data_IF_879299870090
#
_entry.id   IF_879299870090
#
_cell.length_a   1.000
_cell.length_b   1.000
_cell.length_c   1.000
_cell.angle_alpha   90.00
_cell.angle_beta   90.00
_cell.angle_gamma   90.00
#
_symmetry.space_group_name_H-M   'P 1'
#
loop_
_entity.id
_entity.type
_entity.pdbx_description
1 polymer ?
#
# COMPACT_ATOMS: atom_id res chain seq x y z
N UNK A 1 29.85 3.22 4.86
CA UNK A 1 29.07 2.54 5.85
C UNK A 1 29.57 1.26 5.92
N UNK A 2 29.45 0.43 6.93
CA UNK A 2 29.31 -0.91 6.73
C UNK A 2 29.42 -1.96 5.27
N UNK A 3 30.48 -2.42 5.10
CA UNK A 3 30.73 -3.54 3.86
C UNK A 3 29.41 -4.60 4.04
N UNK A 4 29.30 -5.20 5.35
CA UNK A 4 28.80 -6.76 5.68
C UNK A 4 27.92 -6.25 6.86
N UNK A 5 27.04 -6.72 6.85
CA UNK A 5 25.79 -7.29 8.51
C UNK A 5 26.79 -7.60 9.21
N UNK A 6 26.57 -7.43 10.83
CA UNK A 6 27.57 -8.31 11.69
C UNK A 6 28.65 -8.59 11.78
N UNK A 7 29.64 -7.94 11.19
CA UNK A 7 31.35 -7.95 11.20
C UNK A 7 31.55 -6.00 12.21
N UNK A 8 30.56 -5.79 11.87
CA UNK A 8 31.16 -4.05 12.43
C UNK A 8 30.30 -3.87 13.95
N UNK A 9 30.05 -2.52 14.10
CA UNK A 9 28.89 -1.85 14.75
C UNK A 9 27.34 -2.20 14.19
N UNK A 10 27.19 -2.56 13.50
CA UNK A 10 25.71 -2.38 13.25
C UNK A 10 25.49 -3.89 12.78
N UNK A 11 24.19 -4.56 13.71
CA UNK A 11 24.13 -5.61 13.20
C UNK A 11 22.40 -5.80 13.18
N UNK A 12 21.78 -6.59 13.02
CA UNK A 12 20.48 -7.41 12.32
C UNK A 12 19.60 -9.04 13.35
N UNK A 13 18.25 -8.55 13.45
CA UNK A 13 17.77 -10.58 14.01
C UNK A 13 16.70 -10.01 13.86
N UNK A 14 16.65 -11.27 12.35
CA UNK A 14 14.74 -11.41 12.30
C UNK A 14 14.76 -12.84 12.27
N UNK A 15 13.21 -13.02 11.97
CA UNK A 15 13.12 -14.94 12.26
C UNK A 15 13.89 -15.21 10.94
N UNK A 16 14.94 -16.60 12.05
CA UNK A 16 15.53 -17.41 10.60
C UNK A 16 17.09 -16.83 10.61
N UNK A 17 17.18 -15.99 10.95
CA UNK A 17 18.58 -15.16 10.35
C UNK A 17 19.13 -14.05 11.52
N UNK A 18 20.17 -13.97 11.70
CA UNK A 18 20.99 -13.04 12.38
C UNK A 18 23.00 -12.96 11.96
N UNK A 19 22.77 -11.92 11.77
CA UNK A 19 24.22 -10.78 12.02
C UNK A 19 24.29 -10.00 12.74
N UNK A 20 25.37 -10.56 13.74
CA UNK A 20 25.99 -9.60 14.87
C UNK A 20 27.57 -10.20 15.42
N UNK A 21 28.11 -9.39 16.00
CA UNK A 21 29.27 -9.65 16.60
C UNK A 21 29.77 -9.11 17.77
N UNK A 22 30.58 -9.08 18.61
CA UNK A 22 30.81 -8.77 19.62
C UNK A 22 31.56 -7.35 20.08
N UNK A 23 31.50 -6.41 18.58
CA UNK A 23 31.78 -5.10 18.21
C UNK A 23 30.06 -4.59 18.08
N UNK A 24 28.90 -5.53 17.93
CA UNK A 24 27.81 -5.25 17.34
C UNK A 24 27.20 -3.83 18.83
N UNK A 25 26.78 -2.80 18.53
CA UNK A 25 26.12 -1.70 19.46
C UNK A 25 24.77 -1.19 18.57
N UNK A 26 24.53 -1.11 17.27
CA UNK A 26 23.45 -1.41 16.84
C UNK A 26 22.44 -2.65 16.40
N UNK A 27 21.53 -2.71 16.92
CA UNK A 27 20.66 -4.05 16.13
C UNK A 27 19.04 -3.68 15.83
N UNK A 28 19.31 -3.58 14.43
CA UNK A 28 17.91 -3.76 13.71
C UNK A 28 17.15 -4.91 13.89
N UNK A 29 16.46 -5.40 14.23
CA UNK A 29 15.56 -6.07 14.54
C UNK A 29 13.89 -6.44 14.17
N UNK A 30 13.03 -7.05 13.79
CA UNK A 30 11.47 -6.91 13.94
C UNK A 30 11.13 -6.98 15.41
N UNK A 31 9.97 -6.43 15.40
CA UNK A 31 8.74 -6.12 16.44
C UNK A 31 8.66 -7.60 17.46
N UNK A 32 9.03 -8.61 17.07
CA UNK A 32 8.75 -9.84 17.69
C UNK A 32 9.57 -10.77 17.97
N UNK A 33 11.01 -9.90 17.27
CA UNK A 33 11.83 -10.78 17.68
C UNK A 33 12.40 -9.87 19.20
N UNK A 34 11.99 -8.57 19.34
CA UNK A 34 12.47 -7.92 20.58
C UNK A 34 11.12 -8.30 21.50
N UNK A 35 9.57 -8.86 21.23
CA UNK A 35 9.32 -9.52 21.95
C UNK A 35 9.34 -10.57 22.75
N UNK A 36 9.86 -11.23 21.87
CA UNK A 36 10.62 -13.15 22.68
C UNK A 36 11.29 -12.20 22.92
N UNK A 37 12.22 -11.44 22.82
CA UNK A 37 13.40 -11.24 23.51
C UNK A 37 13.12 -10.56 25.23
N UNK A 38 12.04 -9.48 25.32
CA UNK A 38 11.50 -9.19 26.31
C UNK A 38 10.67 -10.28 27.75
N UNK A 39 10.43 -11.56 26.67
CA UNK A 39 10.19 -12.39 27.93
C UNK A 39 10.87 -12.85 29.14
N UNK A 40 12.52 -12.70 28.58
CA UNK A 40 13.71 -13.46 28.97
C UNK A 40 13.53 -12.62 30.63
N UNK A 41 14.21 -12.66 31.85
CA UNK A 41 14.13 -12.03 32.91
C UNK A 41 15.22 -11.01 33.27
N UNK A 42 16.05 -10.97 31.80
CA UNK A 42 17.42 -10.35 31.90
C UNK A 42 17.51 -9.88 30.32
N UNK A 43 16.34 -9.11 29.74
CA UNK A 43 15.95 -8.92 28.11
C UNK A 43 16.85 -7.55 27.86
N UNK A 44 16.49 -6.64 29.38
CA UNK A 44 16.95 -5.20 28.75
C UNK A 44 18.69 -4.93 29.37
N UNK A 45 19.12 -5.91 30.43
CA UNK A 45 20.42 -5.50 31.15
C UNK A 45 21.67 -5.00 29.95
N UNK A 46 21.48 -5.00 28.71
CA UNK A 46 22.47 -4.70 27.92
C UNK A 46 21.92 -3.99 26.97
N UNK A 47 21.03 -3.67 27.13
CA UNK A 47 19.75 -2.38 26.16
C UNK A 47 20.33 -0.59 26.87
N UNK A 48 20.20 0.04 26.04
CA UNK A 48 20.33 1.37 27.09
C UNK A 48 19.51 1.94 25.94
N UNK A 49 19.04 1.91 24.85
CA UNK A 49 17.93 2.51 23.97
C UNK A 49 17.41 1.36 22.76
N UNK A 50 15.66 2.07 22.52
CA UNK A 50 14.89 1.08 22.19
C UNK A 50 14.33 2.31 21.50
N UNK A 51 14.51 1.81 19.79
CA UNK A 51 13.83 2.82 18.92
C UNK A 51 12.79 2.14 18.33
N UNK A 52 11.85 2.50 18.53
CA UNK A 52 10.14 2.17 17.89
C UNK A 52 9.89 2.56 17.03
N UNK A 53 10.21 2.15 15.50
CA UNK A 53 9.91 2.83 14.25
C UNK A 53 8.57 2.29 13.71
N UNK A 54 8.04 3.43 12.78
CA UNK A 54 6.62 3.14 11.96
C UNK A 54 5.56 2.93 13.16
N UNK A 55 5.41 3.75 14.03
CA UNK A 55 4.71 3.17 15.25
C UNK A 55 3.30 3.85 14.30
N UNK A 56 2.99 4.81 13.24
CA UNK A 56 2.11 5.42 12.76
C UNK A 56 1.26 4.12 11.76
N UNK A 57 2.15 2.93 11.54
CA UNK A 57 1.17 2.21 10.98
C UNK A 57 -0.06 0.97 11.66
N UNK A 58 0.39 1.13 13.41
CA UNK A 58 -0.73 0.66 14.60
C UNK A 58 -0.68 -0.92 14.36
N UNK A 59 0.54 -1.28 13.90
CA UNK A 59 0.45 -3.15 13.80
C UNK A 59 -0.29 -3.28 15.84
N UNK A 60 -0.57 -4.68 15.71
CA UNK A 60 -1.04 -5.05 16.92
C UNK A 60 0.48 -4.96 17.71
N UNK A 61 1.78 -5.85 17.22
CA UNK A 61 2.56 -6.58 17.65
C UNK A 61 3.49 -4.84 18.09
N UNK A 62 3.45 -3.68 17.53
CA UNK A 62 3.84 -2.47 17.95
C UNK A 62 3.02 -1.76 18.98
N UNK A 63 1.66 -2.30 19.02
CA UNK A 63 0.68 -1.46 20.45
C UNK A 63 0.94 -2.45 21.67
N UNK A 64 1.26 -4.07 21.56
CA UNK A 64 1.86 -4.56 22.58
C UNK A 64 2.93 -4.17 23.05
N UNK A 65 4.10 -3.72 22.24
CA UNK A 65 5.25 -3.63 23.04
C UNK A 65 5.57 -2.41 23.62
N UNK A 66 5.08 -1.40 22.73
CA UNK A 66 4.84 -0.57 23.57
C UNK A 66 4.05 -0.07 24.80
N UNK A 67 3.05 -1.06 25.12
CA UNK A 67 2.32 -1.23 26.63
C UNK A 67 3.01 -1.95 27.27
N UNK A 68 3.96 -3.12 27.16
CA UNK A 68 5.50 -3.92 27.72
C UNK A 68 6.64 -2.51 27.86
N UNK A 69 6.93 -1.83 26.91
CA UNK A 69 8.03 -1.01 27.22
C UNK A 69 7.65 -0.09 28.51
N UNK A 70 6.56 0.36 28.32
CA UNK A 70 6.02 1.46 29.09
C UNK A 70 5.71 0.91 30.73
N UNK A 71 5.49 0.03 30.74
CA UNK A 71 5.65 -1.05 32.17
C UNK A 71 7.24 -1.14 32.59
N UNK A 72 8.35 -1.54 31.40
CA UNK A 72 9.30 -1.68 31.60
C UNK A 72 10.32 -0.31 32.30
N UNK A 73 9.63 0.77 32.03
CA UNK A 73 10.39 1.88 31.76
C UNK A 73 10.25 2.12 33.68
N UNK A 74 9.00 1.95 33.93
CA UNK A 74 9.04 2.11 35.47
C UNK A 74 10.40 0.93 36.46
N UNK A 75 10.78 -0.01 35.63
CA UNK A 75 11.19 -0.84 36.88
C UNK A 75 12.94 -0.88 36.15
N UNK A 76 13.33 -0.62 34.66
CA UNK A 76 14.34 -0.09 34.11
C UNK A 76 14.91 1.10 34.01
N UNK A 77 15.53 2.55 35.27
CA UNK A 77 15.56 3.55 34.97
C UNK A 77 16.83 4.03 33.96
N UNK A 78 17.61 3.24 33.99
CA UNK A 78 18.67 3.29 32.48
C UNK A 78 18.17 3.31 31.23
N UNK A 79 17.13 2.36 30.76
CA UNK A 79 16.43 2.40 29.46
C UNK A 79 15.71 3.62 28.88
N UNK A 80 15.78 3.91 27.72
CA UNK A 80 15.41 4.58 27.15
C UNK A 80 14.54 4.74 25.91
N UNK A 81 13.24 4.97 25.51
CA UNK A 81 12.75 4.69 24.52
C UNK A 81 12.50 6.07 24.22
N UNK A 82 12.33 6.28 22.46
CA UNK A 82 12.24 6.87 21.38
C UNK A 82 11.39 5.93 20.08
N UNK A 83 10.31 6.68 19.79
CA UNK A 83 9.32 6.04 19.03
C UNK A 83 9.45 7.85 17.99
N UNK A 84 9.56 6.83 16.08
CA UNK A 84 9.33 7.24 14.99
C UNK A 84 9.05 7.35 14.18
N UNK A 85 7.91 7.79 13.40
CA UNK A 85 6.59 8.64 12.73
C UNK A 85 7.00 9.08 11.68
N UNK A 86 6.45 9.05 10.27
CA UNK A 86 6.08 9.38 8.98
C UNK A 86 5.27 10.44 9.12
N UNK A 87 3.97 10.36 10.00
CA UNK A 87 2.61 10.58 10.29
C UNK A 87 2.51 11.60 11.69
N UNK A 88 1.36 12.91 11.53
CA UNK A 88 1.48 13.53 12.41
C UNK A 88 0.93 13.44 13.77
N UNK A 89 1.04 11.93 14.25
CA UNK A 89 0.04 11.43 15.31
C UNK A 89 0.72 11.54 16.47
N UNK A 90 2.05 12.31 16.76
CA UNK A 90 2.97 12.41 17.43
C UNK A 90 2.39 13.38 18.97
N UNK A 91 1.04 13.79 19.36
CA UNK A 91 -0.01 14.16 19.80
C UNK A 91 -0.32 13.05 20.85
N UNK A 92 -1.20 12.14 20.29
CA UNK A 92 -1.62 10.87 20.82
C UNK A 92 -0.64 10.07 21.39
N UNK A 93 0.69 9.42 20.99
CA UNK A 93 1.46 8.89 21.26
C UNK A 93 2.13 9.74 22.79
N UNK A 94 2.48 10.80 22.72
CA UNK A 94 2.57 12.04 23.55
C UNK A 94 1.72 11.64 24.34
N UNK A 95 0.35 11.90 24.56
CA UNK A 95 -0.92 11.88 25.55
C UNK A 95 -0.57 10.33 25.86
N UNK A 96 -0.53 9.55 25.85
CA UNK A 96 -0.70 8.09 26.39
C UNK A 96 0.95 7.59 27.02
N UNK A 97 2.07 8.50 26.56
CA UNK A 97 3.45 8.16 27.48
C UNK A 97 3.60 9.21 28.57
N UNK A 98 2.41 10.29 28.19
CA UNK A 98 2.83 11.66 29.09
C UNK A 98 2.50 12.98 28.71
N UNK A 99 1.84 13.96 29.44
CA UNK A 99 1.88 14.82 28.38
C UNK A 99 3.42 16.20 28.55
N UNK A 100 4.06 15.04 29.18
CA UNK A 100 5.83 16.08 29.38
C UNK A 100 6.68 15.03 27.95
N UNK A 101 6.08 14.46 27.42
CA UNK A 101 6.73 13.62 26.52
C UNK A 101 7.76 14.70 25.41
N UNK A 102 8.58 14.80 25.73
CA UNK A 102 9.30 15.35 24.65
C UNK A 102 9.17 15.36 23.23
N UNK A 103 9.02 15.83 21.97
CA UNK A 103 8.81 15.86 20.69
C UNK A 103 9.62 16.31 19.92
N UNK A 104 10.31 16.25 19.05
CA UNK A 104 10.51 16.79 17.93
C UNK A 104 10.22 16.59 16.92
N UNK A 105 10.31 17.63 15.94
CA UNK A 105 9.90 17.54 14.43
C UNK A 105 10.57 17.58 13.28
N UNK A 106 11.33 16.66 12.86
CA UNK A 106 12.30 16.57 11.60
C UNK A 106 11.48 16.95 10.64
N UNK A 107 11.55 18.30 9.32
CA UNK A 107 11.38 18.57 8.47
C UNK A 107 11.98 17.49 7.42
N UNK A 108 10.66 17.11 6.60
CA UNK A 108 11.36 16.08 5.39
C UNK A 108 11.59 17.19 4.66
N UNK A 109 12.65 16.22 3.30
CA UNK A 109 12.80 16.28 2.38
C UNK A 109 12.03 15.90 1.32
N UNK A 110 11.16 16.00 0.31
CA UNK A 110 10.40 15.79 -0.84
C UNK A 110 10.93 16.19 -1.95
N UNK A 111 10.61 15.48 -2.99
CA UNK A 111 10.98 16.26 -4.49
C UNK A 111 9.42 16.39 -5.27
N UNK A 112 9.32 17.94 -5.47
CA UNK A 112 8.11 17.48 -6.65
C UNK A 112 7.67 16.53 -6.93
N UNK A 113 6.36 15.95 -7.02
CA UNK A 113 5.75 14.79 -7.43
C UNK A 113 4.62 15.32 -7.96
N UNK A 114 4.21 15.04 -9.74
CA UNK A 114 3.30 15.26 -10.02
C UNK A 114 2.08 13.70 -9.84
N UNK A 115 1.09 14.15 -9.60
CA UNK A 115 0.24 13.36 -9.17
C UNK A 115 -0.94 13.18 -10.69
N UNK A 116 -1.13 12.09 -11.02
CA UNK A 116 -2.16 11.66 -11.82
C UNK A 116 -3.24 10.70 -11.60
N UNK A 117 -4.90 10.91 -11.25
CA UNK A 117 -5.65 10.24 -11.27
C UNK A 117 -6.24 9.68 -12.51
N UNK A 118 -7.03 8.63 -12.48
CA UNK A 118 -7.82 7.78 -13.13
C UNK A 118 -7.77 8.24 -14.65
N UNK A 119 -8.25 9.35 -14.47
CA UNK A 119 -8.58 9.82 -15.65
C UNK A 119 -7.66 10.10 -16.78
N UNK A 120 -6.75 11.05 -15.85
CA UNK A 120 -5.18 11.11 -16.48
C UNK A 120 -4.56 9.90 -17.63
N UNK A 121 -4.70 9.10 -16.62
CA UNK A 121 -4.22 7.62 -16.97
C UNK A 121 -4.79 7.14 -18.12
N UNK A 122 -6.16 7.13 -17.60
CA UNK A 122 -7.07 6.54 -19.45
C UNK A 122 -6.42 7.51 -20.91
N UNK A 123 -6.59 8.92 -20.40
CA UNK A 123 -6.35 9.87 -21.16
C UNK A 123 -5.02 9.67 -22.22
N UNK A 124 -3.55 9.13 -21.19
CA UNK A 124 -2.36 8.80 -21.53
C UNK A 124 -2.48 7.91 -22.01
N UNK A 125 -2.92 6.99 -21.54
CA UNK A 125 -2.64 5.57 -22.29
C UNK A 125 -4.04 5.20 -23.35
N UNK A 126 -4.74 5.60 -23.64
CA UNK A 126 -5.61 5.46 -24.87
C UNK A 126 -6.10 4.57 -24.26
N UNK A 127 -6.56 3.78 -23.20
CA UNK A 127 -6.98 2.65 -22.39
C UNK A 127 -8.38 2.74 -22.62
N UNK A 128 -9.29 1.82 -23.02
CA UNK A 128 -10.64 1.40 -23.21
C UNK A 128 -11.04 0.67 -22.38
N UNK A 129 -11.82 0.64 -20.99
CA UNK A 129 -12.04 -0.62 -20.03
C UNK A 129 -12.70 -1.11 -21.02
N UNK A 130 -13.46 -2.69 -20.59
CA UNK A 130 -14.04 -3.67 -21.22
C UNK A 130 -15.57 -3.28 -20.60
N UNK A 131 -16.49 -2.93 -21.76
CA UNK A 131 -17.65 -2.84 -21.32
C UNK A 131 -18.40 -3.93 -20.04
N UNK A 132 -18.80 -3.21 -18.50
CA UNK A 132 -19.36 -4.15 -17.87
C UNK A 132 -20.21 -5.65 -18.50
N UNK A 133 -19.62 -6.59 -18.15
CA UNK A 133 -20.24 -7.75 -19.24
C UNK A 133 -21.95 -7.72 -18.40
N UNK A 134 -22.74 -8.11 -19.07
CA UNK A 134 -23.76 -8.61 -18.55
C UNK A 134 -23.44 -9.90 -18.11
N UNK A 135 -23.71 -10.10 -16.62
CA UNK A 135 -23.73 -11.75 -15.90
C UNK A 135 -24.49 -12.20 -16.74
N UNK A 136 -24.30 -13.01 -17.79
CA UNK A 136 -25.13 -14.10 -18.48
C UNK A 136 -25.44 -15.08 -17.57
N UNK A 137 -26.76 -14.58 -16.63
CA UNK A 137 -27.15 -15.86 -16.09
C UNK A 137 -27.58 -16.78 -17.05
N UNK A 138 -26.88 -17.88 -17.48
CA UNK A 138 -26.95 -18.66 -18.18
C UNK A 138 -28.13 -19.67 -17.48
N UNK A 139 -28.98 -19.89 -17.68
CA UNK A 139 -30.02 -21.25 -17.12
C UNK A 139 -29.72 -22.90 -16.82
N UNK A 140 -30.26 -22.93 -16.06
CA UNK A 140 -30.43 -24.24 -15.67
C UNK A 140 -29.22 -25.75 -16.00
N UNK A 141 -28.66 -25.80 -15.20
CA UNK A 141 -27.80 -27.29 -15.02
C UNK A 141 -28.17 -27.82 -13.69
N UNK A 142 -28.65 -28.69 -13.14
CA UNK A 142 -29.14 -29.65 -11.92
C UNK A 142 -28.15 -30.24 -11.56
N UNK A 143 -27.61 -30.29 -10.49
CA UNK A 143 -26.62 -30.71 -9.30
C UNK A 143 -25.92 -30.15 -8.56
N UNK A 144 -26.21 -30.56 -7.09
CA UNK A 144 -25.23 -30.44 -6.23
C UNK A 144 -25.33 -29.15 -5.27
N UNK A 145 -26.14 -29.79 -4.15
CA UNK A 145 -26.12 -29.32 -2.60
C UNK A 145 -24.27 -28.93 -2.37
N UNK A 146 -24.10 -27.72 -1.94
CA UNK A 146 -23.26 -27.92 -0.95
C UNK A 146 -23.51 -26.44 -0.29
N UNK A 147 -23.33 -26.23 1.32
CA UNK A 147 -23.52 -25.06 2.04
C UNK A 147 -22.90 -23.90 1.99
N UNK A 148 -23.72 -22.84 1.53
CA UNK A 148 -23.00 -21.61 1.53
C UNK A 148 -23.16 -21.30 3.12
N UNK A 149 -21.86 -21.06 3.46
CA UNK A 149 -21.54 -20.34 4.84
C UNK A 149 -21.92 -18.98 4.86
N UNK A 150 -23.48 -18.20 5.12
CA UNK A 150 -24.00 -17.15 5.25
C UNK A 150 -22.86 -16.26 6.66
N UNK A 151 -22.18 -15.26 6.20
CA UNK A 151 -21.93 -13.78 7.19
C UNK A 151 -22.61 -13.36 7.15
N UNK A 152 -23.13 -12.65 8.77
CA UNK A 152 -23.91 -11.44 9.32
C UNK A 152 -24.05 -10.25 8.72
N UNK A 153 -23.05 -9.49 7.59
CA UNK A 153 -22.78 -8.20 7.52
C UNK A 153 -23.35 -7.47 6.06
N UNK A 154 -23.81 -8.53 5.36
CA UNK A 154 -24.05 -8.14 4.00
C UNK A 154 -25.69 -7.75 3.93
N UNK A 155 -26.18 -6.54 4.29
CA UNK A 155 -26.41 -5.60 4.34
C UNK A 155 -26.47 -4.31 4.73
N UNK A 156 -26.62 -3.29 4.03
CA UNK A 156 -26.57 -2.08 4.06
C UNK A 156 -25.31 -1.57 2.82
N UNK A 157 -25.80 -0.75 1.73
CA UNK A 157 -26.46 0.35 1.02
C UNK A 157 -26.56 -0.04 -0.25
N UNK A 158 -28.18 -0.28 -0.85
CA UNK A 158 -28.41 0.39 -2.20
C UNK A 158 -29.78 1.12 -2.06
N UNK A 159 -29.84 2.27 -2.65
CA UNK A 159 -30.82 2.91 -3.11
C UNK A 159 -31.14 2.79 -4.48
N UNK A 160 -32.24 2.53 -4.66
CA UNK A 160 -32.45 2.01 -6.01
C UNK A 160 -33.36 3.50 -6.97
N UNK A 161 -32.53 3.91 -7.52
CA UNK A 161 -33.51 5.31 -8.60
C UNK A 161 -33.23 4.07 -9.25
N UNK A 162 -34.58 3.54 -9.93
CA UNK A 162 -35.14 3.41 -11.47
C UNK A 162 -35.00 4.13 -12.53
N UNK A 163 -34.69 3.80 -13.86
CA UNK A 163 -34.94 4.51 -15.03
C UNK A 163 -35.10 3.50 -15.90
N UNK A 164 -36.40 3.84 -16.47
CA UNK A 164 -37.24 3.22 -17.27
C UNK A 164 -36.39 3.24 -19.08
N UNK A 165 -37.06 1.87 -19.52
CA UNK A 165 -35.82 1.86 -20.94
C UNK A 165 -36.57 2.53 -21.75
N UNK A 166 -35.55 2.43 -22.92
CA UNK A 166 -36.08 2.25 -24.13
C UNK A 166 -35.08 1.62 -25.33
N UNK A 167 -36.02 0.85 -26.10
CA UNK A 167 -35.05 -0.31 -27.15
C UNK A 167 -34.71 0.89 -28.51
N UNK A 168 -33.45 0.70 -28.82
CA UNK A 168 -33.17 0.37 -30.27
C UNK A 168 -32.29 0.02 -30.85
N UNK A 169 -33.02 -1.25 -31.63
CA UNK A 169 -32.63 -2.35 -32.95
C UNK A 169 -31.36 -2.17 -33.55
N UNK A 170 -30.43 -2.51 -34.31
CA UNK A 170 -29.86 -2.89 -35.40
C UNK A 170 -28.87 -1.35 -35.82
N UNK A 171 -27.39 -1.64 -35.82
CA UNK A 171 -27.47 -2.32 -38.00
C UNK A 171 -25.59 -2.20 -37.55
N UNK A 172 -25.15 -3.55 -38.46
CA UNK A 172 -24.27 -3.79 -39.11
C UNK A 172 -23.93 -3.39 -39.67
N UNK A 173 -22.55 -3.29 -40.01
CA UNK A 173 -21.25 -2.34 -41.33
C UNK A 173 -20.22 -2.78 -40.49
N UNK A 174 -18.98 -4.00 -40.77
CA UNK A 174 -18.37 -3.81 -42.34
C UNK A 174 -17.00 -3.04 -42.18
N UNK A 175 -16.17 -3.90 -42.14
CA UNK A 175 -14.50 -3.16 -42.51
C UNK A 175 -14.40 -2.14 -43.15
N UNK A 176 -13.36 -1.98 -43.14
CA UNK A 176 -12.30 -1.63 -43.94
C UNK A 176 -11.19 -0.63 -43.82
N UNK A 177 -9.90 -1.09 -44.19
CA UNK A 177 -8.61 -1.01 -43.58
C UNK A 177 -7.64 0.46 -43.91
N UNK A 178 -6.84 0.72 -43.29
CA UNK A 178 -6.41 2.47 -43.70
C UNK A 178 -4.84 2.67 -43.10
N UNK A 179 -4.27 2.58 -43.47
CA UNK A 179 -2.80 3.00 -42.76
C UNK A 179 -2.58 4.14 -43.19
N UNK A 180 -2.44 5.42 -41.98
CA UNK A 180 -1.61 6.73 -42.90
C UNK A 180 -1.08 7.33 -41.15
N UNK A 181 0.26 7.44 -40.91
CA UNK A 181 1.05 8.09 -39.83
C UNK A 181 0.68 9.60 -39.31
N UNK A 182 0.50 9.74 -38.26
CA UNK A 182 0.65 11.49 -37.50
C UNK A 182 0.61 11.22 -36.23
N UNK A 183 1.54 11.34 -35.29
CA UNK A 183 1.40 11.41 -34.16
C UNK A 183 0.14 12.34 -33.32
N UNK A 184 -0.74 12.08 -33.12
CA UNK A 184 -1.87 13.34 -32.21
C UNK A 184 -2.00 12.66 -30.83
N UNK A 185 -1.59 13.44 -29.84
CA UNK A 185 -2.09 12.68 -28.45
C UNK A 185 -3.73 12.42 -28.99
N UNK A 186 -4.05 10.82 -28.56
CA UNK A 186 -5.25 9.89 -29.11
C UNK A 186 -6.57 10.77 -28.52
N UNK A 187 -7.39 11.14 -29.59
CA UNK A 187 -8.94 11.27 -29.27
C UNK A 187 -9.82 10.36 -29.27
N UNK A 188 -9.93 10.06 -27.78
CA UNK A 188 -10.83 9.01 -27.51
C UNK A 188 -12.29 9.34 -28.39
N UNK A 189 -12.47 8.07 -28.91
CA UNK A 189 -13.72 8.22 -29.42
C UNK A 189 -15.14 8.19 -28.27
N UNK A 190 -14.24 8.34 -27.23
CA UNK A 190 -15.54 8.35 -26.09
C UNK A 190 -14.92 9.39 -24.96
N UNK A 191 -16.59 9.95 -24.52
CA UNK A 191 -16.01 10.73 -23.32
C UNK A 191 -15.37 10.57 -22.22
N UNK A 192 -14.39 10.83 -21.09
CA UNK A 192 -13.64 9.85 -20.39
C UNK A 192 -14.45 9.50 -19.04
N UNK A 193 -15.51 10.43 -19.09
CA UNK A 193 -16.66 10.15 -18.34
C UNK A 193 -17.37 9.09 -17.84
N UNK A 194 -17.29 8.27 -19.17
CA UNK A 194 -18.08 6.91 -20.05
C UNK A 194 -16.50 5.79 -19.58
N UNK A 195 -15.32 6.26 -20.06
CA UNK A 195 -14.31 5.20 -19.46
C UNK A 195 -14.24 4.98 -18.49
N UNK A 196 -14.29 5.84 -17.14
CA UNK A 196 -14.48 6.00 -15.93
C UNK A 196 -15.10 5.06 -15.45
N UNK A 197 -16.56 5.02 -15.58
CA UNK A 197 -17.81 4.30 -15.62
C UNK A 197 -17.51 2.71 -15.95
N UNK A 198 -16.52 2.76 -16.58
CA UNK A 198 -16.43 0.99 -17.41
C UNK A 198 -15.46 0.51 -16.74
N UNK A 199 -14.43 1.10 -15.49
CA UNK A 199 -13.61 0.99 -15.11
C UNK A 199 -14.36 -0.27 -13.68
N UNK A 200 -13.75 -1.28 -12.95
CA UNK A 200 -14.62 -2.12 -12.31
C UNK A 200 -13.24 -1.67 -10.97
N UNK A 201 -14.07 -0.76 -10.00
CA UNK A 201 -13.79 -0.65 -9.05
C UNK A 201 -13.09 -1.45 -7.52
N UNK A 202 -13.54 -2.92 -8.02
CA UNK A 202 -13.10 -3.85 -6.86
C UNK A 202 -12.14 -4.75 -7.79
N UNK A 203 -11.78 -4.56 -8.53
CA UNK A 203 -10.55 -5.38 -8.93
C UNK A 203 -9.47 -4.29 -9.58
N UNK A 204 -8.14 -5.25 -9.35
CA UNK A 204 -7.05 -3.76 -10.16
C UNK A 204 -6.81 -4.18 -11.55
N UNK A 205 -6.74 -3.42 -12.48
CA UNK A 205 -6.67 -3.46 -14.22
C UNK A 205 -5.15 -3.77 -14.90
N UNK A 206 -5.29 -4.85 -14.58
CA UNK A 206 -3.64 -5.17 -15.00
C UNK A 206 -3.38 -5.02 -16.14
N UNK A 207 -4.21 -4.58 -17.28
CA UNK A 207 -4.27 -4.48 -18.56
C UNK A 207 -3.96 -2.80 -18.84
N UNK A 208 -4.44 -1.83 -17.83
CA UNK A 208 -4.70 -0.83 -17.58
C UNK A 208 -3.17 -0.40 -17.23
N UNK A 209 -2.81 -1.29 -15.76
CA UNK A 209 -1.63 -0.88 -15.46
C UNK A 209 -0.50 -0.87 -16.65
N UNK A 210 -0.76 -2.32 -17.10
CA UNK A 210 0.89 -2.56 -18.18
C UNK A 210 0.93 -1.76 -19.44
N UNK A 211 -0.11 -1.47 -19.64
CA UNK A 211 -0.27 0.23 -20.89
C UNK A 211 0.61 1.49 -20.13
N UNK A 212 0.13 1.18 -18.98
CA UNK A 212 0.75 2.73 -18.22
C UNK A 212 1.98 2.61 -18.03
N UNK A 213 2.67 1.38 -17.77
CA UNK A 213 4.27 1.10 -17.51
C UNK A 213 4.73 1.00 -18.91
N UNK A 214 4.19 0.48 -19.79
CA UNK A 214 4.51 0.74 -21.66
C UNK A 214 4.56 2.21 -21.51
N UNK A 215 3.88 2.75 -21.50
CA UNK A 215 3.34 4.46 -21.92
C UNK A 215 4.67 4.88 -21.23
N UNK A 216 4.84 5.15 -19.85
CA UNK A 216 6.07 5.44 -19.16
C UNK A 216 7.13 5.43 -19.02
N UNK A 217 7.82 3.59 -20.26
CA UNK A 217 9.05 3.47 -20.96
C UNK A 217 9.37 4.01 -21.97
N UNK A 218 7.78 4.54 -22.66
CA UNK A 218 8.04 5.11 -24.45
C UNK A 218 8.52 6.82 -24.31
N UNK A 219 7.66 7.27 -23.54
CA UNK A 219 7.49 9.14 -23.25
C UNK A 219 8.39 9.47 -22.44
N UNK A 220 9.47 8.72 -22.27
CA UNK A 220 10.94 9.41 -21.51
C UNK A 220 11.45 9.55 -22.86
N UNK A 221 11.43 11.10 -23.08
CA UNK A 221 12.18 12.16 -23.73
C UNK A 221 13.90 12.03 -23.34
N UNK A 222 14.59 11.19 -24.65
CA UNK A 222 16.11 11.31 -24.18
C UNK A 222 16.73 11.62 -23.05
N UNK A 223 16.29 10.02 -21.47
CA UNK A 223 17.93 9.86 -21.22
C UNK A 223 17.02 10.54 -19.47
N UNK A 224 15.79 9.91 -19.14
CA UNK A 224 15.63 10.30 -17.83
C UNK A 224 15.85 8.74 -16.99
N UNK A 225 16.46 8.31 -16.85
CA UNK A 225 16.87 7.35 -15.84
C UNK A 225 15.91 7.08 -14.76
N UNK A 226 14.95 5.84 -14.73
CA UNK A 226 14.06 5.98 -12.81
C UNK A 226 13.88 4.30 -13.08
N UNK A 227 13.47 3.84 -11.83
CA UNK A 227 12.73 2.77 -11.44
C UNK A 227 11.43 3.55 -11.23
N UNK A 228 10.36 2.25 -11.74
CA UNK A 228 8.90 2.25 -11.51
C UNK A 228 8.90 0.90 -10.28
N UNK A 229 8.06 1.45 -9.64
CA UNK A 229 7.26 0.85 -8.14
C UNK A 229 5.75 1.04 -8.24
N UNK A 230 5.67 -0.85 -8.62
CA UNK A 230 3.49 -0.68 -8.39
C UNK A 230 3.57 -1.27 -6.84
N UNK A 231 2.81 -0.29 -6.47
CA UNK A 231 2.18 -1.35 -4.99
C UNK A 231 0.94 -2.18 -5.36
#
# INVERSE_FOLDING_TARGET
GESQAGTGSVGYVVRGARAMCDKTRLVFCTTGVLLRQLQSEKALDCITHIIVDEVHERHLDTDVLLGVLKASLKSTPNLRVVLMSATLDAERFAAYWGKSTPRIHIPGRTFPVSDYMLEDVLYLTGYIPPKKGKKKFGGRGFGGRGPRKSTPWADSEHTDEEDEGENDLDSIATSSTGVSGGTNPQSHSLPIEELVKRVDESNVDYDMLGRLVKQLILDKETGSIGSILVF
#
